data_IF_835457455590
#
_entry.id   IF_835457455590
#
_cell.length_a   1.000
_cell.length_b   1.000
_cell.length_c   1.000
_cell.angle_alpha   90.00
_cell.angle_beta   90.00
_cell.angle_gamma   90.00
#
_symmetry.space_group_name_H-M   'P 1'
#
loop_
_entity.id
_entity.type
_entity.pdbx_description
1 polymer ?
#
# COMPACT_ATOMS: atom_id res chain seq x y z
N UNK A 1 -0.68 -2.97 -9.00
CA UNK A 1 0.91 -2.98 -8.53
C UNK A 1 1.33 -2.73 -9.00
N UNK A 2 2.27 -1.33 -9.16
CA UNK A 2 3.33 -0.50 -10.53
C UNK A 2 5.02 -0.58 -10.71
N UNK A 3 5.22 -0.97 -8.92
CA UNK A 3 6.47 -1.11 -8.68
C UNK A 3 6.35 -1.74 -6.64
N UNK A 4 7.08 -2.64 -6.02
CA UNK A 4 7.40 -3.12 -4.57
C UNK A 4 8.76 -2.54 -5.13
N UNK A 5 9.56 -2.62 -3.61
CA UNK A 5 10.78 -2.44 -3.10
C UNK A 5 11.04 -3.13 -1.63
N UNK A 6 11.94 -4.10 -1.30
CA UNK A 6 12.12 -4.26 0.01
C UNK A 6 13.39 -3.22 0.32
N UNK A 7 12.87 -2.29 1.56
CA UNK A 7 13.83 -2.12 2.39
C UNK A 7 14.57 -2.28 3.36
N UNK A 8 15.55 -1.46 3.67
CA UNK A 8 16.32 -1.50 4.92
C UNK A 8 15.89 -0.41 5.86
N UNK A 9 15.54 -0.87 6.73
CA UNK A 9 15.13 0.61 7.59
C UNK A 9 13.84 -0.09 8.39
N UNK A 10 12.83 1.44 8.80
CA UNK A 10 12.23 1.40 9.88
C UNK A 10 10.52 0.74 9.01
N UNK A 11 10.48 0.68 7.82
CA UNK A 11 9.35 -0.19 6.66
C UNK A 11 10.47 -1.21 5.82
N UNK A 12 9.55 -2.09 6.11
CA UNK A 12 9.93 -3.41 5.60
C UNK A 12 9.81 -3.30 3.96
N UNK A 13 8.64 -2.68 3.16
CA UNK A 13 8.42 -3.10 2.21
C UNK A 13 7.44 -1.50 1.71
N UNK A 14 8.59 -0.51 0.38
CA UNK A 14 7.16 0.44 -0.03
C UNK A 14 6.74 0.03 -1.72
N UNK A 15 5.50 -0.07 -1.88
CA UNK A 15 4.52 -0.29 -2.83
C UNK A 15 3.61 0.89 -3.34
N UNK A 16 3.90 1.25 -4.63
CA UNK A 16 3.32 1.88 -5.34
C UNK A 16 1.94 1.23 -5.80
N UNK A 17 0.98 1.75 -5.70
CA UNK A 17 -0.21 1.65 -6.13
C UNK A 17 -0.89 2.53 -7.03
N UNK A 18 -1.96 1.97 -8.39
CA UNK A 18 -2.56 2.78 -8.99
C UNK A 18 -3.80 2.55 -9.30
N UNK A 19 -5.10 3.50 -8.68
CA UNK A 19 -6.10 2.84 -9.00
C UNK A 19 -7.09 4.22 -9.87
N UNK A 20 -7.79 3.46 -10.90
CA UNK A 20 -9.07 4.35 -11.26
C UNK A 20 -9.51 5.62 -10.30
N UNK A 21 -10.02 5.37 -9.43
CA UNK A 21 -10.82 6.08 -8.48
C UNK A 21 -10.21 5.92 -6.49
N UNK A 22 -10.62 6.71 -6.05
CA UNK A 22 -10.04 6.97 -4.02
C UNK A 22 -10.67 5.43 -3.72
N UNK A 23 -12.25 5.05 -4.11
CA UNK A 23 -12.73 4.19 -3.41
C UNK A 23 -12.35 2.78 -3.56
N UNK A 24 -11.70 2.05 -4.57
CA UNK A 24 -10.72 1.10 -5.28
C UNK A 24 -9.91 1.44 -4.61
N UNK A 25 -9.16 2.35 -4.53
CA UNK A 25 -8.03 2.59 -3.91
C UNK A 25 -8.18 2.10 -1.88
N UNK A 26 -8.69 2.56 -1.66
CA UNK A 26 -9.47 2.53 -0.16
C UNK A 26 -9.60 0.88 -0.07
N UNK A 27 -10.95 0.72 -0.97
CA UNK A 27 -10.28 -0.72 -0.52
C UNK A 27 -9.76 -1.64 -0.77
N UNK A 28 -9.04 -1.75 -1.83
CA UNK A 28 -7.50 -2.54 -1.94
C UNK A 28 -6.39 -2.51 -0.51
N UNK A 29 -6.62 -1.01 -0.43
CA UNK A 29 -5.39 -1.09 1.05
C UNK A 29 -6.23 -1.91 2.07
N UNK A 30 -7.48 -1.51 2.39
CA UNK A 30 -8.29 -2.21 3.45
C UNK A 30 -8.53 -3.51 3.60
N UNK A 31 -8.82 -3.73 2.60
CA UNK A 31 -9.94 -5.19 2.02
C UNK A 31 -8.64 -6.13 1.82
N UNK A 32 -7.24 -5.68 0.89
CA UNK A 32 -6.76 -6.78 0.69
C UNK A 32 -5.27 -6.24 1.16
N UNK A 33 -4.85 -5.63 1.34
CA UNK A 33 -3.44 -5.00 1.44
C UNK A 33 -3.29 -5.44 3.44
N UNK A 34 -3.73 -4.89 4.01
CA UNK A 34 -4.12 -4.64 5.73
C UNK A 34 -4.16 -6.39 5.93
N UNK A 35 -5.42 -7.05 5.31
CA UNK A 35 -5.66 -8.84 5.85
C UNK A 35 -4.59 -9.45 5.22
N UNK A 36 -3.77 -9.14 4.91
CA UNK A 36 -2.36 -9.77 4.54
C UNK A 36 -2.04 -10.43 5.94
N UNK A 37 -1.74 -11.75 6.27
CA UNK A 37 -1.48 -12.55 7.57
C UNK A 37 0.36 -11.94 8.25
N UNK A 38 0.72 -11.54 7.36
CA UNK A 38 2.51 -11.04 7.70
C UNK A 38 2.29 -9.48 7.19
N UNK A 39 1.09 -8.38 7.25
CA UNK A 39 1.14 -7.18 7.26
C UNK A 39 1.13 -6.52 8.67
N UNK A 40 2.11 -5.90 9.47
CA UNK A 40 1.75 -5.16 10.78
C UNK A 40 1.18 -4.15 10.97
N UNK A 41 1.57 -3.73 10.22
CA UNK A 41 1.26 -1.90 9.92
C UNK A 41 1.24 -1.33 7.91
N UNK A 42 0.24 -0.05 8.34
CA UNK A 42 0.79 0.30 6.67
C UNK A 42 0.67 1.70 6.94
N UNK A 43 1.61 2.31 6.56
CA UNK A 43 1.68 3.77 5.94
C UNK A 43 1.25 4.19 4.78
N UNK A 44 -0.26 4.96 4.62
CA UNK A 44 -0.59 5.57 3.19
C UNK A 44 -0.33 6.65 2.51
N UNK A 45 0.40 6.79 1.78
CA UNK A 45 1.29 8.47 1.50
C UNK A 45 0.32 8.07 -0.08
N UNK A 46 -0.99 9.27 0.06
CA UNK A 46 -1.64 9.74 -0.83
C UNK A 46 -0.80 11.04 -1.56
N UNK A 47 -0.45 10.37 -3.02
CA UNK A 47 0.38 11.40 -3.45
C UNK A 47 -0.62 12.37 -4.39
N UNK A 48 -0.02 14.01 -4.07
CA UNK A 48 -1.07 15.23 -4.54
C UNK A 48 -0.35 15.52 -5.38
N UNK A 49 -1.41 15.73 -6.66
CA UNK A 49 -0.59 16.38 -7.36
C UNK A 49 -0.69 18.10 -7.54
#
# INVERSE_FOLDING_TARGET
>A
VKYVYVLYGAYDLVVKIEAPDSETLKKTISNKIRQLKNVRSTLTMTVIE
#
